data_IF_179995832585
#
_entry.id   IF_179995832585
#
_cell.length_a   1.000
_cell.length_b   1.000
_cell.length_c   1.000
_cell.angle_alpha   90.00
_cell.angle_beta   90.00
_cell.angle_gamma   90.00
#
_symmetry.space_group_name_H-M   'P 1'
#
loop_
_entity.id
_entity.type
_entity.pdbx_description
1 polymer ?
#
# COMPACT_ATOMS: atom_id res chain seq x y z
N UNK A 1 0.77 7.35 8.70
CA UNK A 1 0.20 7.45 7.39
C UNK A 1 -0.41 8.39 7.37
N UNK A 2 -1.22 9.30 7.99
CA UNK A 2 -2.05 10.28 7.88
C UNK A 2 -1.88 11.71 7.12
N UNK A 3 -0.57 11.87 7.23
CA UNK A 3 0.39 12.70 6.03
C UNK A 3 0.21 12.47 4.50
N UNK A 4 0.54 11.05 4.19
CA UNK A 4 0.47 10.54 2.78
C UNK A 4 -1.20 10.58 2.51
N UNK A 5 -2.01 9.98 3.40
CA UNK A 5 -3.24 10.26 2.73
C UNK A 5 -3.97 11.18 2.52
N UNK A 6 -3.76 12.48 3.50
CA UNK A 6 -4.14 13.64 3.05
C UNK A 6 -3.46 14.52 2.13
N UNK A 7 -2.24 14.15 1.75
CA UNK A 7 -2.01 14.93 -0.06
C UNK A 7 -2.20 13.70 -0.80
N UNK A 8 -2.64 12.25 -0.78
CA UNK A 8 -3.61 12.10 -2.16
C UNK A 8 -4.68 12.14 -2.33
N UNK A 9 -5.62 12.21 -0.91
CA UNK A 9 -6.72 12.82 -0.90
C UNK A 9 -7.09 13.91 -1.60
N UNK A 10 -6.07 15.25 -1.21
CA UNK A 10 -6.21 16.11 -2.02
C UNK A 10 -5.80 16.36 -3.61
N UNK A 11 -5.26 15.17 -3.49
CA UNK A 11 -4.80 14.99 -5.60
C UNK A 11 -5.69 14.17 -5.99
N UNK A 12 -6.91 13.39 -5.56
CA UNK A 12 -7.85 13.31 -5.65
C UNK A 12 -9.28 14.09 -5.64
N UNK A 13 -9.35 14.82 -4.83
CA UNK A 13 -9.96 16.23 -4.95
C UNK A 13 -10.04 17.05 -5.78
N UNK A 14 -8.54 17.26 -6.05
CA UNK A 14 -8.33 18.27 -7.25
C UNK A 14 -8.28 17.73 -8.53
N UNK A 15 -8.28 16.51 -9.08
CA UNK A 15 -8.93 15.88 -10.32
C UNK A 15 -10.35 15.10 -10.70
N UNK A 16 -10.86 15.35 -9.51
CA UNK A 16 -12.33 14.78 -9.80
C UNK A 16 -11.86 13.43 -9.66
N UNK A 17 -11.43 12.34 -8.71
CA UNK A 17 -11.08 11.15 -8.43
C UNK A 17 -11.77 11.12 -6.68
N UNK A 18 -13.08 9.96 -7.20
CA UNK A 18 -13.44 9.90 -5.54
C UNK A 18 -13.13 9.16 -4.51
N UNK A 19 -13.24 9.86 -3.35
CA UNK A 19 -12.60 9.28 -2.32
C UNK A 19 -13.85 8.67 -1.53
N UNK A 20 -13.82 7.34 -0.96
CA UNK A 20 -14.20 7.28 0.33
C UNK A 20 -14.12 7.16 1.51
N UNK A 21 -15.60 7.24 2.55
CA UNK A 21 -15.35 7.59 3.89
C UNK A 21 -15.48 6.43 4.31
N UNK A 22 -15.92 5.41 3.96
CA UNK A 22 -16.43 4.21 4.86
C UNK A 22 -15.63 2.90 3.78
N UNK A 23 -15.45 1.74 4.92
CA UNK A 23 -14.85 0.62 4.09
C UNK A 23 -15.82 0.01 3.11
N UNK A 24 -15.95 0.29 2.06
CA UNK A 24 -16.23 -0.95 0.74
C UNK A 24 -15.53 -1.21 -0.07
N UNK A 25 -15.76 -2.03 -0.57
CA UNK A 25 -15.03 -3.71 -1.99
C UNK A 25 -15.45 -2.67 -3.04
N UNK A 26 -16.65 -2.51 -2.87
CA UNK A 26 -18.01 -2.27 -4.46
C UNK A 26 -17.83 -1.10 -5.17
N UNK A 27 -16.32 -0.65 -5.35
CA UNK A 27 -15.49 0.50 -5.76
C UNK A 27 -16.22 0.26 -7.52
N UNK A 28 -16.12 -0.23 -8.42
CA UNK A 28 -16.85 -0.45 -9.95
C UNK A 28 -15.55 -1.42 -9.86
N UNK A 29 -15.78 -2.24 -10.99
CA UNK A 29 -14.87 -3.13 -11.89
C UNK A 29 -13.58 -2.15 -12.65
N UNK A 30 -13.68 -0.91 -12.78
CA UNK A 30 -12.69 0.27 -13.77
C UNK A 30 -11.77 0.36 -12.80
N UNK A 31 -12.47 1.02 -11.41
CA UNK A 31 -11.68 1.51 -10.23
C UNK A 31 -10.61 0.20 -10.05
N UNK A 32 -10.93 -0.90 -9.46
CA UNK A 32 -10.27 -2.24 -9.21
C UNK A 32 -9.32 -2.33 -10.57
N UNK A 33 -9.11 -2.80 -11.87
CA UNK A 33 -8.28 -2.21 -12.87
C UNK A 33 -7.44 -1.44 -12.82
N UNK A 34 -8.09 -0.24 -12.73
CA UNK A 34 -6.86 1.18 -12.89
C UNK A 34 -5.73 0.44 -11.66
N UNK A 35 -6.43 0.62 -10.36
CA UNK A 35 -5.32 0.47 -8.87
C UNK A 35 -4.91 -0.51 -9.13
N UNK A 36 -5.48 -2.25 -9.53
CA UNK A 36 -4.42 -3.08 -9.58
C UNK A 36 -3.11 -2.93 -11.36
N UNK A 37 -3.27 -2.42 -11.92
CA UNK A 37 -2.61 -2.18 -13.56
C UNK A 37 -1.68 -1.02 -12.81
N UNK A 38 -2.00 -0.15 -12.14
CA UNK A 38 -0.55 1.09 -11.33
C UNK A 38 0.13 0.27 -10.48
N UNK A 39 -0.41 -0.50 -9.35
CA UNK A 39 0.58 -1.04 -8.39
C UNK A 39 1.57 -2.69 -8.77
N UNK A 40 1.04 -2.81 -10.34
CA UNK A 40 1.58 -3.61 -11.03
C UNK A 40 3.10 -3.29 -11.40
N UNK A 41 2.61 -1.64 -12.06
CA UNK A 41 3.35 -1.25 -12.89
C UNK A 41 4.46 -0.60 -11.90
N UNK A 42 3.74 -0.24 -11.02
CA UNK A 42 5.73 0.73 -9.85
C UNK A 42 5.96 -0.74 -9.19
N UNK A 43 5.67 -1.85 -9.01
CA UNK A 43 6.22 -3.00 -9.00
C UNK A 43 7.32 -3.38 -9.77
N UNK A 44 6.63 -3.65 -11.35
CA UNK A 44 8.02 -3.86 -12.52
C UNK A 44 8.87 -2.83 -12.17
N UNK A 45 8.71 -1.80 -12.12
CA UNK A 45 9.71 -0.66 -12.13
C UNK A 45 10.61 -0.75 -10.36
N UNK A 46 10.29 -0.92 -9.72
CA UNK A 46 11.15 -1.39 -8.57
C UNK A 46 11.81 -2.53 -8.77
N UNK A 47 11.84 -3.58 -9.55
CA UNK A 47 12.02 -4.77 -9.90
C UNK A 47 13.02 -4.69 -10.77
N UNK A 48 13.08 -3.99 -11.58
CA UNK A 48 14.12 -3.40 -12.52
C UNK A 48 15.04 -2.82 -11.64
N UNK A 49 14.60 -2.24 -11.39
CA UNK A 49 15.85 -0.80 -10.49
C UNK A 49 16.66 -1.48 -9.13
N UNK A 50 15.53 -2.21 -8.33
CA UNK A 50 16.49 -3.36 -7.38
C UNK A 50 17.37 -4.03 -8.32
N UNK A 51 17.13 -4.95 -9.57
CA UNK A 51 17.88 -5.46 -9.89
C UNK A 51 19.33 -4.67 -10.60
N UNK A 52 18.59 -3.51 -11.09
CA UNK A 52 19.87 -2.80 -11.68
C UNK A 52 21.34 -1.96 -10.41
N UNK A 53 20.69 -2.47 -9.41
CA UNK A 53 21.17 -1.49 -8.18
C UNK A 53 21.24 -0.28 -7.76
N UNK A 54 20.37 0.54 -8.40
CA UNK A 54 19.83 1.84 -8.72
C UNK A 54 19.50 2.06 -7.66
N UNK A 55 19.71 2.76 -6.44
CA UNK A 55 19.45 3.10 -5.14
C UNK A 55 18.14 4.65 -5.27
N UNK A 56 18.73 5.35 -6.24
CA UNK A 56 17.64 6.10 -6.91
C UNK A 56 16.81 6.00 -7.75
N UNK A 57 16.17 4.68 -8.60
CA UNK A 57 14.84 4.31 -8.77
C UNK A 57 14.33 3.76 -8.07
N UNK A 58 15.09 2.77 -7.18
CA UNK A 58 14.27 1.94 -6.06
C UNK A 58 13.95 2.90 -4.78
N UNK A 59 14.05 4.23 -4.88
CA UNK A 59 13.90 5.08 -3.90
C UNK A 59 12.33 5.39 -4.47
N UNK A 60 12.59 6.34 -6.23
CA UNK A 60 11.19 6.63 -6.76
C UNK A 60 10.33 5.53 -6.59
N UNK A 61 10.29 4.82 -7.26
CA UNK A 61 9.44 3.65 -7.20
C UNK A 61 8.73 2.97 -5.95
N UNK A 62 9.56 3.08 -4.82
CA UNK A 62 9.10 3.01 -3.45
C UNK A 62 8.46 3.70 -3.18
N UNK A 63 8.33 5.13 -3.50
CA UNK A 63 7.44 6.56 -3.20
C UNK A 63 6.45 6.53 -4.27
N UNK A 64 6.26 5.81 -4.84
CA UNK A 64 4.94 5.67 -6.37
C UNK A 64 4.10 4.57 -5.64
N UNK A 65 4.33 3.54 -5.52
CA UNK A 65 4.10 2.71 -4.57
C UNK A 65 3.70 2.91 -3.66
N UNK A 66 3.73 4.16 -2.63
CA UNK A 66 3.47 4.61 -1.36
C UNK A 66 2.13 5.53 -1.91
N UNK A 67 2.12 6.25 -2.46
CA UNK A 67 1.28 7.17 -2.99
C UNK A 67 -0.38 6.44 -3.94
N UNK A 68 0.22 5.29 -4.50
CA UNK A 68 -0.43 4.64 -5.14
C UNK A 68 -1.37 3.56 -4.14
N UNK A 69 -0.65 2.97 -2.91
CA UNK A 69 -1.46 2.49 -2.25
C UNK A 69 -2.10 3.43 -1.45
N UNK A 70 -1.49 4.62 -0.91
CA UNK A 70 -2.49 5.42 -0.32
C UNK A 70 -4.01 5.62 -1.34
N UNK A 71 -3.72 6.05 -2.27
CA UNK A 71 -5.14 6.23 -3.60
C UNK A 71 -5.97 4.77 -3.75
N UNK A 72 -5.55 3.60 -3.35
CA UNK A 72 -6.22 2.85 -3.35
C UNK A 72 -7.16 2.57 -2.26
N UNK A 73 -6.06 2.75 -1.17
CA UNK A 73 -7.30 2.93 0.42
C UNK A 73 -8.18 3.58 0.34
N UNK A 74 -8.21 5.14 -0.07
CA UNK A 74 -8.85 6.24 0.12
C UNK A 74 -10.08 5.78 -1.20
N UNK A 75 -9.86 4.89 -2.43
CA UNK A 75 -10.97 4.53 -2.83
C UNK A 75 -11.39 3.37 -2.44
N UNK A 76 -11.47 3.09 -1.60
CA UNK A 76 -11.63 1.80 -0.54
C UNK A 76 -12.72 2.32 0.59
N UNK A 77 -12.70 3.72 0.65
CA UNK A 77 -12.75 4.26 2.53
C UNK A 77 -12.03 3.57 3.43
N UNK A 78 -10.73 2.72 3.32
CA UNK A 78 -10.08 2.05 4.27
C UNK A 78 -9.50 3.34 5.27
N UNK A 79 -8.75 4.28 5.12
CA UNK A 79 -7.64 5.50 5.70
C UNK A 79 -8.36 5.19 7.52
N UNK A 80 -9.21 5.06 7.62
CA UNK A 80 -9.79 4.83 9.32
C UNK A 80 -8.74 3.92 10.17
N UNK A 81 -9.06 2.58 8.95
CA UNK A 81 -8.82 1.57 9.80
C UNK A 81 -7.72 0.84 9.20
N UNK A 82 -6.51 1.52 8.33
CA UNK A 82 -5.66 0.88 7.42
C UNK A 82 -4.57 0.66 8.76
N UNK A 83 -4.12 1.26 9.98
CA UNK A 83 -3.45 1.76 10.68
C UNK A 83 -3.05 0.59 11.20
N UNK A 84 -4.70 0.05 11.89
CA UNK A 84 -4.99 -0.90 13.13
C UNK A 84 -4.96 -2.10 12.43
N UNK A 85 -4.89 -2.30 10.88
CA UNK A 85 -5.19 -3.42 10.78
C UNK A 85 -3.48 -3.48 10.60
N UNK A 86 -2.41 -2.73 10.13
CA UNK A 86 -1.29 -3.23 10.57
C UNK A 86 -0.46 -3.31 11.19
N UNK A 87 -1.16 -2.58 12.68
CA UNK A 87 -0.82 -2.88 13.76
C UNK A 87 -0.84 -4.54 14.14
N UNK A 88 -2.18 -5.28 13.77
CA UNK A 88 -2.64 -6.64 14.08
C UNK A 88 -1.53 -7.21 13.58
N UNK A 89 -1.05 -7.07 12.04
CA UNK A 89 -0.61 -7.57 10.87
C UNK A 89 1.03 -7.63 11.73
N UNK A 90 1.11 -6.54 12.41
CA UNK A 90 3.02 -6.42 13.04
C UNK A 90 2.80 -7.39 14.20
N UNK A 91 1.73 -7.14 15.02
CA UNK A 91 1.43 -7.74 16.44
C UNK A 91 1.23 -9.65 15.88
N UNK A 92 1.11 -9.82 14.83
CA UNK A 92 0.91 -11.61 15.00
C UNK A 92 2.08 -11.40 13.87
N UNK A 93 2.73 -11.16 13.27
CA UNK A 93 4.06 -11.69 13.06
C UNK A 93 5.40 -11.57 13.92
N UNK A 94 5.48 -10.86 14.83
CA UNK A 94 6.22 -11.01 16.15
C UNK A 94 5.87 -11.40 17.03
N UNK A 95 4.79 -12.41 16.83
CA UNK A 95 4.05 -13.63 17.73
C UNK A 95 4.76 -14.66 17.17
N UNK A 96 5.40 -14.67 16.36
CA UNK A 96 6.00 -15.77 15.32
C UNK A 96 7.34 -15.75 15.79
N UNK A 97 7.79 -15.21 17.12
CA UNK A 97 9.65 -15.53 17.10
C UNK A 97 9.72 -16.44 18.34
N UNK A 98 10.27 -17.70 18.34
CA UNK A 98 10.66 -18.34 19.61
C UNK A 98 11.19 -17.76 20.72
N UNK A 99 11.53 -18.83 21.88
CA UNK A 99 12.00 -18.17 22.99
C UNK A 99 13.29 -17.32 23.17
N UNK A 100 14.14 -17.62 21.83
CA UNK A 100 15.32 -17.00 21.54
C UNK A 100 15.60 -15.61 20.60
N UNK A 101 14.00 -15.37 20.06
CA UNK A 101 13.29 -13.85 19.76
C UNK A 101 13.76 -14.58 17.97
N UNK A 102 14.29 -15.35 17.68
CA UNK A 102 14.45 -15.99 16.31
C UNK A 102 12.60 -16.70 15.62
N UNK A 103 12.53 -15.89 14.09
CA UNK A 103 11.38 -16.24 13.37
C UNK A 103 11.72 -18.00 13.64
N UNK A 104 9.64 -17.75 13.74
CA UNK A 104 10.04 -19.86 14.07
C UNK A 104 9.32 -20.13 12.36
N UNK A 105 10.24 -20.56 11.60
CA UNK A 105 10.02 -21.16 10.27
C UNK A 105 9.00 -22.71 10.41
N UNK A 106 8.03 -22.55 9.41
CA UNK A 106 6.86 -23.22 9.36
C UNK A 106 7.29 -24.23 8.03
N UNK A 107 7.40 -25.77 7.74
CA UNK A 107 8.30 -26.22 6.68
C UNK A 107 6.58 -26.02 5.68
N UNK A 108 5.78 -25.34 5.36
CA UNK A 108 5.01 -25.23 4.83
C UNK A 108 5.65 -25.12 2.98
#
# INVERSE_FOLDING_TARGET
MKKQLDHVEKFHDTFGITNKYQPDASVGADTIALRHRLMAEENEEYLEAALAGDAIEVADALGDMMYILCGTILSHGMQHIIEEIFEEIQASNMSKLGEDGQPIYRED
#
